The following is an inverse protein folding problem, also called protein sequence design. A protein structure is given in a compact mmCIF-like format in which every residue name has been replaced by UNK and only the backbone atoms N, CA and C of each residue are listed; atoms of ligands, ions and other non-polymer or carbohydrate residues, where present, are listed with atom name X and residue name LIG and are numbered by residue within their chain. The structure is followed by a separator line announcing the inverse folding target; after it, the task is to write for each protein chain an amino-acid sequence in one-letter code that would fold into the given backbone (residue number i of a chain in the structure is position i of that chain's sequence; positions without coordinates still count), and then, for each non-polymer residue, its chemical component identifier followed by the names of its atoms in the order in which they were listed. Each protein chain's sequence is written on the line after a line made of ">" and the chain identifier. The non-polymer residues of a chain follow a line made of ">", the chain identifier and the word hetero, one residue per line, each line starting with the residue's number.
data_IF_167385502253
#
_entry.id   IF_167385502253
#
_cell.length_a   1.000
_cell.length_b   1.000
_cell.length_c   1.000
_cell.angle_alpha   90.00
_cell.angle_beta   90.00
_cell.angle_gamma   90.00
#
_symmetry.space_group_name_H-M   'P 1'
#
loop_
_entity.id
_entity.type
_entity.pdbx_description
1 polymer ?
#
# COMPACT_ATOMS: atom_id res chain seq x y z
N UNK A 1 -54.81 -24.50 -27.89
CA UNK A 1 -53.55 -23.89 -28.76
C UNK A 1 -52.78 -22.58 -27.81
N UNK A 2 -51.48 -22.53 -28.11
CA UNK A 2 -50.84 -21.66 -27.31
C UNK A 2 -50.76 -21.19 -25.62
N UNK A 3 -49.90 -21.82 -25.43
CA UNK A 3 -48.31 -21.31 -23.97
C UNK A 3 -47.63 -20.71 -24.58
N UNK A 4 -47.44 -19.76 -24.71
CA UNK A 4 -45.90 -18.78 -25.49
C UNK A 4 -45.62 -17.81 -24.80
N UNK A 5 -44.21 -18.03 -23.99
CA UNK A 5 -44.01 -17.42 -23.60
C UNK A 5 -44.57 -15.91 -22.34
N UNK A 6 -44.09 -16.86 -21.02
CA UNK A 6 -42.69 -16.94 -20.44
C UNK A 6 -42.72 -15.43 -19.88
N UNK A 7 -42.77 -14.57 -18.56
CA UNK A 7 -42.53 -12.98 -17.99
C UNK A 7 -41.43 -13.29 -17.62
N UNK A 8 -40.46 -14.36 -18.29
CA UNK A 8 -38.84 -14.53 -17.77
C UNK A 8 -37.77 -13.38 -18.24
N UNK A 9 -38.22 -13.07 -19.79
CA UNK A 9 -37.66 -11.40 -20.56
C UNK A 9 -37.63 -10.78 -20.16
N UNK A 10 -38.58 -10.48 -19.20
CA UNK A 10 -39.11 -8.86 -18.67
C UNK A 10 -38.06 -8.19 -17.65
N UNK A 11 -37.21 -9.72 -16.83
CA UNK A 11 -36.30 -9.38 -15.88
C UNK A 11 -35.25 -9.73 -15.92
N UNK A 12 -34.50 -10.13 -16.97
CA UNK A 12 -33.05 -10.62 -17.67
C UNK A 12 -32.79 -8.89 -17.43
N UNK A 13 -32.07 -8.41 -16.64
CA UNK A 13 -31.10 -7.21 -16.65
C UNK A 13 -30.42 -6.95 -17.94
N UNK A 14 -31.05 -5.92 -18.81
CA UNK A 14 -29.67 -5.75 -20.66
C UNK A 14 -28.62 -5.46 -19.78
N UNK A 15 -27.03 -6.22 -19.68
CA UNK A 15 -25.71 -5.89 -19.60
C UNK A 15 -25.58 -4.61 -20.06
N UNK A 16 -26.11 -3.52 -19.43
CA UNK A 16 -25.13 -2.41 -20.00
C UNK A 16 -23.86 -2.87 -19.70
N UNK A 17 -22.58 -3.22 -20.78
CA UNK A 17 -21.49 -3.47 -20.31
C UNK A 17 -20.97 -2.30 -19.45
N UNK A 18 -19.58 -3.40 -19.23
CA UNK A 18 -18.76 -2.50 -17.56
C UNK A 18 -18.29 -1.23 -17.89
N UNK A 19 -18.65 -0.37 -19.05
CA UNK A 19 -18.24 0.83 -19.49
C UNK A 19 -19.24 2.03 -19.29
N UNK A 20 -20.68 1.83 -18.65
CA UNK A 20 -20.99 2.58 -18.31
C UNK A 20 -21.28 2.73 -17.00
N UNK A 21 -20.53 1.95 -16.33
CA UNK A 21 -20.48 2.16 -14.54
C UNK A 21 -19.10 3.10 -14.07
N UNK A 22 -18.47 3.41 -15.38
CA UNK A 22 -17.34 4.37 -15.05
C UNK A 22 -17.20 5.39 -15.52
N UNK A 23 -16.29 6.33 -15.08
CA UNK A 23 -15.90 7.30 -15.51
C UNK A 23 -15.33 7.02 -17.16
N UNK A 24 -15.83 7.96 -18.33
CA UNK A 24 -15.95 7.46 -19.27
C UNK A 24 -14.99 6.89 -19.96
N UNK A 25 -14.69 6.89 -21.68
CA UNK A 25 -13.65 6.51 -22.27
C UNK A 25 -12.38 7.42 -22.30
N UNK A 26 -12.56 8.66 -22.16
CA UNK A 26 -11.79 10.17 -22.16
C UNK A 26 -10.68 9.81 -20.09
N UNK A 27 -11.47 8.94 -19.52
CA UNK A 27 -10.41 8.63 -18.15
C UNK A 27 -9.74 7.37 -18.82
N UNK A 28 -10.28 6.44 -19.04
CA UNK A 28 -9.02 5.31 -19.43
C UNK A 28 -7.80 5.88 -20.34
N UNK A 29 -8.16 7.06 -21.14
CA UNK A 29 -6.87 7.34 -22.06
C UNK A 29 -5.77 8.20 -21.34
N UNK A 30 -6.37 8.94 -20.50
CA UNK A 30 -5.34 9.24 -19.40
C UNK A 30 -4.82 8.78 -18.45
N UNK A 31 -5.62 7.63 -17.90
CA UNK A 31 -5.82 6.62 -16.63
C UNK A 31 -4.34 5.70 -17.26
N UNK A 32 -4.50 5.15 -18.68
CA UNK A 32 -4.23 3.66 -18.65
C UNK A 32 -2.15 3.46 -18.96
N UNK A 33 -1.72 5.24 -19.71
CA UNK A 33 -0.43 4.72 -20.08
C UNK A 33 0.22 5.28 -18.46
N UNK A 34 0.50 6.62 -18.52
CA UNK A 34 0.98 7.61 -16.96
C UNK A 34 0.41 7.15 -15.86
N UNK A 35 -0.36 7.03 -15.19
CA UNK A 35 -1.10 6.35 -13.89
C UNK A 35 -0.93 4.89 -13.92
N UNK A 36 -1.00 4.03 -14.37
CA UNK A 36 -0.26 2.54 -14.49
C UNK A 36 1.17 2.23 -14.29
N UNK A 37 1.73 3.29 -15.02
CA UNK A 37 3.27 2.96 -14.65
C UNK A 37 3.73 3.58 -13.97
N UNK A 38 3.91 5.17 -13.49
CA UNK A 38 4.07 5.61 -12.22
C UNK A 38 3.21 4.82 -10.65
N UNK A 39 2.05 4.47 -10.96
CA UNK A 39 1.28 4.04 -9.67
C UNK A 39 1.57 2.68 -9.43
N UNK A 40 2.49 1.61 -10.48
CA UNK A 40 2.75 0.54 -10.36
C UNK A 40 4.41 0.66 -9.97
N UNK A 41 4.58 1.55 -10.50
CA UNK A 41 6.10 1.50 -9.69
C UNK A 41 6.58 2.29 -8.15
N UNK A 42 5.41 3.68 -7.84
CA UNK A 42 5.59 3.61 -6.42
C UNK A 42 4.86 2.62 -5.87
N UNK A 43 4.13 1.81 -5.88
CA UNK A 43 3.48 0.93 -5.31
C UNK A 43 4.24 -0.39 -4.75
N UNK A 44 5.00 -0.94 -6.09
CA UNK A 44 6.58 -1.55 -5.80
C UNK A 44 7.16 -0.76 -4.97
N UNK A 45 7.81 0.46 -5.21
CA UNK A 45 8.71 0.83 -4.46
C UNK A 45 8.22 1.00 -2.80
N UNK A 46 6.97 1.51 -2.53
CA UNK A 46 6.79 1.44 -1.15
C UNK A 46 6.67 0.03 -0.56
N UNK A 47 5.83 -0.95 -1.17
CA UNK A 47 6.11 -2.25 -1.04
C UNK A 47 7.52 -3.35 -0.17
N UNK A 48 8.06 -2.51 -1.15
CA UNK A 48 10.07 -2.78 -1.68
C UNK A 48 10.81 -2.47 -0.12
N UNK A 49 10.28 -0.82 0.06
CA UNK A 49 11.08 0.00 1.24
C UNK A 49 10.40 -0.47 2.42
N UNK A 50 9.30 -0.78 2.40
CA UNK A 50 8.69 -1.47 3.64
C UNK A 50 8.88 -2.72 4.14
N UNK A 51 9.21 -3.48 3.38
CA UNK A 51 9.58 -4.79 3.34
C UNK A 51 10.93 -4.92 4.10
N UNK A 52 12.05 -4.02 3.26
CA UNK A 52 13.64 -4.06 3.48
C UNK A 52 13.67 -3.19 4.88
N UNK A 53 12.54 -2.41 5.27
CA UNK A 53 12.60 -0.92 6.94
C UNK A 53 12.18 -1.69 7.54
N UNK A 54 11.28 -2.94 7.59
CA UNK A 54 10.77 -3.48 8.39
C UNK A 54 12.00 -4.60 9.37
N UNK A 55 12.65 -5.54 8.28
CA UNK A 55 13.64 -6.06 8.64
C UNK A 55 14.59 -5.64 9.32
N UNK A 56 14.75 -4.16 8.36
CA UNK A 56 16.13 -3.24 8.56
C UNK A 56 16.04 -3.06 10.34
N UNK A 57 14.96 -2.62 10.78
CA UNK A 57 14.24 -2.12 12.18
C UNK A 57 14.64 -3.33 12.97
N UNK A 58 14.12 -4.74 12.60
CA UNK A 58 14.28 -5.65 13.61
C UNK A 58 16.01 -5.88 14.33
N UNK A 59 16.69 -5.86 12.93
CA UNK A 59 18.05 -6.16 12.96
C UNK A 59 18.83 -5.50 13.79
N UNK A 60 18.22 -4.05 13.77
CA UNK A 60 19.64 -2.72 14.59
C UNK A 60 18.81 -2.57 15.73
N UNK A 61 17.02 -2.86 15.77
CA UNK A 61 16.54 -2.81 17.20
C UNK A 61 17.48 -4.26 18.16
N UNK A 62 17.40 -5.06 17.32
CA UNK A 62 18.62 -6.75 18.31
C UNK A 62 19.70 -5.77 18.44
N UNK A 63 20.67 -5.09 17.63
CA UNK A 63 21.93 -5.12 17.52
C UNK A 63 21.94 -3.65 18.80
N UNK A 64 21.14 -2.94 19.14
CA UNK A 64 20.96 -1.72 20.00
C UNK A 64 20.78 -2.57 21.65
N UNK A 65 19.56 -3.42 21.28
CA UNK A 65 19.94 -3.87 22.54
C UNK A 65 20.52 -4.76 23.26
N UNK A 66 21.16 -5.66 22.32
CA UNK A 66 22.56 -6.58 22.97
C UNK A 66 23.77 -5.74 23.01
N UNK A 67 24.02 -4.39 22.65
CA UNK A 67 24.84 -3.30 23.29
C UNK A 67 24.24 -2.97 24.23
N UNK A 68 23.51 -2.67 24.38
CA UNK A 68 22.82 -1.94 25.72
C UNK A 68 23.06 -3.03 27.16
N UNK A 69 22.61 -4.49 26.39
CA UNK A 69 22.87 -5.64 27.55
C UNK A 69 24.65 -5.68 27.79
N UNK A 70 25.09 -5.63 27.26
CA UNK A 70 26.86 -5.74 26.88
C UNK A 70 27.50 -4.87 27.57
N UNK A 71 27.01 -3.02 27.50
CA UNK A 71 27.06 -2.36 28.18
C UNK A 71 27.78 -2.19 29.62
N UNK A 72 27.47 -3.28 30.24
CA UNK A 72 28.03 -3.72 31.07
C UNK A 72 28.38 -2.31 32.38
N UNK A 73 27.28 -1.13 32.47
CA UNK A 73 27.18 -0.03 32.94
C UNK A 73 28.14 1.57 32.56
N UNK A 74 28.91 0.82 31.35
CA UNK A 74 29.33 2.01 31.32
C UNK A 74 28.41 3.47 30.48
N UNK A 75 28.24 4.16 30.94
CA UNK A 75 27.33 5.35 30.64
C UNK A 75 27.55 5.74 29.06
N UNK A 76 28.64 5.86 28.54
CA UNK A 76 28.57 6.13 27.44
C UNK A 76 28.44 5.37 26.21
N UNK A 77 28.40 3.77 26.72
CA UNK A 77 27.80 2.15 25.71
C UNK A 77 26.34 2.07 25.74
N UNK A 78 25.74 2.55 27.03
CA UNK A 78 24.35 2.65 27.56
C UNK A 78 23.69 3.56 26.70
N UNK A 79 24.34 4.78 26.88
CA UNK A 79 23.78 5.87 25.80
C UNK A 79 23.75 5.62 24.64
N UNK A 80 24.90 5.12 23.89
CA UNK A 80 25.18 5.46 22.33
C UNK A 80 24.01 3.97 21.83
N UNK A 81 23.91 2.98 22.33
CA UNK A 81 22.86 1.99 22.78
C UNK A 81 21.64 2.27 22.47
N UNK A 82 21.11 3.29 23.43
CA UNK A 82 19.45 3.72 23.26
C UNK A 82 19.59 4.91 22.35
N UNK A 83 20.80 5.84 22.29
CA UNK A 83 20.50 6.02 20.46
C UNK A 83 19.91 5.56 19.66
N UNK A 84 20.91 4.21 19.01
CA UNK A 84 20.65 3.61 18.16
C UNK A 84 19.28 2.96 18.40
N UNK A 85 18.78 2.34 19.50
CA UNK A 85 17.25 1.68 19.50
C UNK A 85 16.38 3.02 19.05
N UNK A 86 16.47 4.34 19.48
CA UNK A 86 15.38 5.11 19.31
C UNK A 86 15.47 5.37 17.74
N UNK A 87 16.64 5.58 16.97
CA UNK A 87 16.85 5.93 15.74
C UNK A 87 16.11 4.60 14.98
N UNK A 88 16.71 3.51 15.40
CA UNK A 88 15.33 2.56 14.61
C UNK A 88 13.98 2.34 14.61
N UNK A 89 13.31 2.81 16.06
CA UNK A 89 12.32 2.78 16.70
C UNK A 89 11.43 4.01 15.59
N UNK A 90 12.39 5.11 15.31
CA UNK A 90 11.85 6.38 14.48
C UNK A 90 11.94 6.16 12.92
N UNK A 91 12.84 5.25 12.55
CA UNK A 91 12.44 4.87 11.03
C UNK A 91 11.54 3.76 10.94
N UNK A 92 10.96 2.81 12.11
CA UNK A 92 9.91 2.01 11.79
C UNK A 92 8.73 3.16 12.09
N UNK A 93 8.09 4.19 13.00
CA UNK A 93 7.47 5.29 12.64
C UNK A 93 7.05 6.41 11.33
N UNK A 94 8.68 6.81 10.72
CA UNK A 94 8.68 6.99 9.64
C UNK A 94 7.77 6.20 8.51
N UNK A 95 8.02 4.67 8.41
CA UNK A 95 7.83 3.94 7.54
C UNK A 95 6.12 3.98 7.60
N UNK A 96 5.61 3.92 8.97
CA UNK A 96 4.32 4.14 9.27
C UNK A 96 3.85 5.16 8.74
N UNK A 97 4.51 6.43 9.24
CA UNK A 97 3.74 7.69 8.65
C UNK A 97 3.83 8.02 7.06
N UNK A 98 4.75 7.16 6.66
CA UNK A 98 4.67 7.35 4.71
C UNK A 98 3.27 6.60 4.41
N UNK A 99 2.68 5.93 5.25
CA UNK A 99 1.44 4.91 4.77
C UNK A 99 0.16 5.90 4.80
N UNK A 100 0.39 7.25 5.56
CA UNK A 100 -0.71 7.86 5.86
C UNK A 100 -0.93 9.09 4.99
N UNK A 101 0.48 9.61 4.23
CA UNK A 101 1.04 10.39 3.34
C UNK A 101 0.22 9.99 2.01
N UNK A 102 0.93 8.69 1.72
CA UNK A 102 0.60 8.18 0.39
C UNK A 102 -1.22 7.90 0.35
N UNK A 103 -1.80 7.25 1.30
CA UNK A 103 -3.66 7.70 1.73
C UNK A 103 -3.59 8.66 1.64
N UNK A 104 -3.20 9.74 1.89
CA UNK A 104 -4.20 11.10 1.21
C UNK A 104 -3.61 11.80 -0.09
N UNK A 105 -2.28 11.08 -0.68
CA UNK A 105 -2.75 11.56 -1.92
C UNK A 105 -2.84 10.73 -2.75
N UNK A 106 -3.57 9.42 -2.46
CA UNK A 106 -4.19 8.17 -3.38
C UNK A 106 -5.79 8.85 -3.28
N UNK A 107 -5.76 8.95 -2.22
CA UNK A 107 -7.66 9.46 -2.21
C UNK A 107 -7.63 11.02 -2.71
N UNK A 108 -6.74 12.32 -2.81
CA UNK A 108 -6.62 13.40 -3.54
C UNK A 108 -6.55 13.19 -5.47
N UNK A 109 -5.94 11.90 -5.88
CA UNK A 109 -5.67 11.81 -7.23
C UNK A 109 -6.69 10.65 -7.64
N UNK A 110 -7.15 10.03 -6.69
CA UNK A 110 -8.72 8.97 -7.40
C UNK A 110 -8.10 7.67 -7.81
N UNK A 111 -6.68 7.79 -6.85
CA UNK A 111 -5.55 6.13 -7.26
C UNK A 111 -5.76 5.71 -5.84
N UNK A 112 -6.24 4.12 -5.92
CA UNK A 112 -5.87 3.41 -5.03
C UNK A 112 -4.71 2.51 -4.82
N UNK A 113 -3.79 3.69 -4.55
CA UNK A 113 -2.07 3.31 -4.88
C UNK A 113 -1.66 2.46 -3.14
N UNK A 114 -2.73 2.03 -2.76
CA UNK A 114 -2.79 1.26 -1.17
C UNK A 114 -2.88 -0.03 -1.43
N UNK A 115 -3.49 -0.31 -2.51
CA UNK A 115 -4.33 -1.87 -2.74
C UNK A 115 -3.76 -2.52 -3.65
N UNK A 116 -3.13 -2.55 -4.30
CA UNK A 116 -2.28 -3.70 -5.41
C UNK A 116 -2.61 -4.86 -5.44
N UNK A 117 -3.27 -5.58 -4.46
CA UNK A 117 -4.01 -6.65 -4.76
C UNK A 117 -5.52 -7.04 -5.60
N UNK A 118 -6.50 -5.65 -5.50
CA UNK A 118 -7.71 -5.46 -5.94
C UNK A 118 -7.54 -5.14 -7.21
N UNK A 119 -6.38 -4.69 -7.29
CA UNK A 119 -6.28 -4.40 -9.22
C UNK A 119 -5.89 -6.15 -10.30
N UNK A 120 -5.69 -6.68 -9.53
CA UNK A 120 -5.36 -8.42 -9.47
C UNK A 120 -6.83 -9.18 -9.25
N UNK A 121 -7.98 -9.10 -10.18
CA UNK A 121 -9.47 -10.04 -10.24
C UNK A 121 -8.84 -11.34 -10.50
N UNK A 122 -9.00 -11.85 -9.19
CA UNK A 122 -8.33 -13.73 -9.22
C UNK A 122 -9.78 -13.30 -8.56
#
# INVERSE_FOLDING_TARGET
>A
MMKIITSALASTDIPLGSEVGGVGPFQTAISGGVQSGLGTFLSNLVTTITVVGSIAFVIYFFIGALKWITAGGDKGKVSEAQAQMTQAAIGLIAIVASFFIIGIVGAVLGLDILNPFNALKL
#
